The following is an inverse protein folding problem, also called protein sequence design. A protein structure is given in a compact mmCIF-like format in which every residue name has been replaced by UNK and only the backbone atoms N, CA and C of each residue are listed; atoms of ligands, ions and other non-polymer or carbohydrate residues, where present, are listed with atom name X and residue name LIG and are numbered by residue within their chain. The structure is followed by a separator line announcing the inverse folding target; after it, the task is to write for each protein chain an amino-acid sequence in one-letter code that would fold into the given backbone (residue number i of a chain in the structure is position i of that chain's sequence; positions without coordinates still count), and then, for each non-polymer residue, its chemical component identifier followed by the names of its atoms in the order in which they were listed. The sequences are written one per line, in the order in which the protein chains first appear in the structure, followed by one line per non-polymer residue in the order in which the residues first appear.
data_IF_832299046198
#
_entry.id   IF_832299046198
#
_cell.length_a   1.000
_cell.length_b   1.000
_cell.length_c   1.000
_cell.angle_alpha   90.00
_cell.angle_beta   90.00
_cell.angle_gamma   90.00
#
_symmetry.space_group_name_H-M   'P 1'
#
loop_
_entity.id
_entity.type
_entity.pdbx_description
1 polymer ?
#
# COMPACT_ATOMS: atom_id res chain seq x y z
N UNK A 1 12.59 -1.14 -6.39
CA UNK A 1 13.36 -0.69 -4.72
C UNK A 1 12.16 -1.13 -3.96
N UNK A 2 12.29 -2.88 -4.25
CA UNK A 2 11.83 -3.81 -3.00
C UNK A 2 12.57 -3.61 -1.65
N UNK A 3 12.58 -2.57 -1.11
CA UNK A 3 13.13 -2.99 0.22
C UNK A 3 12.86 -3.77 0.90
N UNK A 4 11.96 -4.63 1.06
CA UNK A 4 11.54 -5.85 1.89
C UNK A 4 12.51 -7.24 1.58
N UNK A 5 13.28 -7.16 0.94
CA UNK A 5 13.97 -8.94 0.76
C UNK A 5 14.79 -8.58 2.16
N UNK A 6 15.74 -7.94 1.95
CA UNK A 6 16.69 -7.50 2.70
C UNK A 6 17.04 -7.95 4.43
N UNK A 7 15.56 -7.28 4.95
CA UNK A 7 14.93 -7.84 6.74
C UNK A 7 14.53 -8.99 6.36
N UNK A 8 13.63 -8.91 5.73
CA UNK A 8 13.07 -11.05 5.20
C UNK A 8 14.35 -11.42 5.40
N UNK A 9 15.31 -11.66 4.91
CA UNK A 9 16.43 -12.25 4.90
C UNK A 9 16.91 -12.68 5.98
N UNK A 10 17.74 -11.56 6.77
CA UNK A 10 18.79 -11.24 7.72
C UNK A 10 17.72 -11.07 9.07
N UNK A 11 16.51 -11.01 8.92
CA UNK A 11 15.99 -10.83 10.62
C UNK A 11 14.45 -10.71 10.29
N UNK A 12 14.05 -12.11 10.36
CA UNK A 12 11.74 -12.05 9.75
C UNK A 12 11.19 -11.44 11.19
N UNK A 13 12.22 -11.24 12.58
CA UNK A 13 11.31 -10.92 14.05
C UNK A 13 11.09 -9.26 13.62
N UNK A 14 12.20 -8.84 12.88
CA UNK A 14 11.78 -7.22 12.93
C UNK A 14 10.92 -6.81 12.15
N UNK A 15 11.34 -7.48 10.78
CA UNK A 15 9.76 -7.41 9.92
C UNK A 15 8.57 -7.42 10.21
N UNK A 16 8.03 -8.69 11.10
CA UNK A 16 7.05 -9.63 11.50
C UNK A 16 6.70 -8.16 12.79
N UNK A 17 7.76 -7.60 13.29
CA UNK A 17 7.28 -6.56 14.74
C UNK A 17 6.84 -5.15 13.75
N UNK A 18 7.49 -4.78 12.97
CA UNK A 18 7.37 -3.75 12.16
C UNK A 18 5.87 -3.77 11.30
N UNK A 19 5.24 -4.75 10.80
CA UNK A 19 4.25 -5.05 9.96
C UNK A 19 2.54 -5.27 10.75
N UNK A 20 3.16 -5.87 12.26
CA UNK A 20 2.07 -6.18 13.51
C UNK A 20 0.83 -5.10 13.81
N UNK A 21 1.21 -3.92 13.70
CA UNK A 21 0.55 -3.15 14.19
C UNK A 21 0.33 -2.03 13.26
N UNK A 22 -0.32 -2.43 11.93
CA UNK A 22 -1.39 -1.48 10.78
C UNK A 22 -2.25 -1.12 11.92
N UNK A 23 -2.91 0.27 11.26
CA UNK A 23 -4.16 0.53 12.13
C UNK A 23 -4.91 0.83 10.35
N UNK A 24 -6.17 0.18 10.63
CA UNK A 24 -6.88 0.56 9.31
C UNK A 24 -7.85 1.43 9.12
N UNK A 25 -7.05 2.31 8.22
CA UNK A 25 -7.82 3.87 7.54
C UNK A 25 -8.97 3.26 6.52
N UNK A 26 -9.61 4.21 7.16
CA UNK A 26 -10.95 4.22 5.82
C UNK A 26 -11.11 5.88 5.26
N UNK A 27 -10.85 6.01 4.34
CA UNK A 27 -10.80 7.11 3.80
C UNK A 27 -12.40 7.03 2.40
N UNK A 28 -12.38 8.28 1.81
CA UNK A 28 -13.27 8.23 0.86
C UNK A 28 -12.88 9.12 -0.01
N UNK A 29 -12.82 9.14 -1.72
CA UNK A 29 -12.24 9.96 -2.36
C UNK A 29 -14.30 10.71 -3.08
N UNK A 30 -14.10 12.24 -2.86
CA UNK A 30 -15.15 12.85 -3.47
C UNK A 30 -14.80 13.88 -4.44
N UNK A 31 -15.67 14.49 -5.71
CA UNK A 31 -15.78 14.81 -6.42
C UNK A 31 -17.03 14.80 -7.61
N UNK A 32 -16.87 15.91 -8.52
CA UNK A 32 -17.39 15.91 -9.93
C UNK A 32 -17.38 14.76 -10.91
N UNK A 33 -17.93 14.69 -11.94
CA UNK A 33 -17.43 13.49 -13.08
C UNK A 33 -16.06 14.09 -14.03
N UNK A 34 -15.31 13.13 -14.01
CA UNK A 34 -14.78 13.68 -14.50
C UNK A 34 -13.36 14.26 -13.91
N UNK A 35 -13.23 14.17 -12.65
CA UNK A 35 -12.46 14.72 -11.82
C UNK A 35 -11.32 13.70 -11.22
N UNK A 36 -11.33 12.57 -11.57
CA UNK A 36 -10.32 11.58 -11.68
C UNK A 36 -10.02 10.28 -10.48
N UNK A 37 -11.31 10.80 -9.50
CA UNK A 37 -11.76 9.75 -8.41
C UNK A 37 -10.93 8.51 -8.75
N UNK A 38 -11.52 7.57 -9.79
CA UNK A 38 -11.12 6.44 -10.49
C UNK A 38 -9.83 5.88 -10.49
N UNK A 39 -9.20 7.20 -11.15
CA UNK A 39 -7.87 7.23 -11.59
C UNK A 39 -6.78 7.26 -10.88
N UNK A 40 -7.49 7.70 -9.48
CA UNK A 40 -6.50 8.22 -7.89
C UNK A 40 -6.60 7.19 -7.43
N UNK A 41 -8.03 6.35 -7.20
CA UNK A 41 -7.94 4.96 -6.52
C UNK A 41 -7.19 3.64 -7.65
N UNK A 42 -6.92 3.74 -8.24
CA UNK A 42 -6.30 3.46 -9.54
C UNK A 42 -4.55 2.89 -9.82
N UNK A 43 -4.46 4.73 -9.18
CA UNK A 43 -2.83 4.74 -8.88
C UNK A 43 -2.47 4.46 -7.97
N UNK A 44 -3.20 4.53 -6.25
CA UNK A 44 -2.95 4.32 -5.49
C UNK A 44 -2.44 2.73 -5.27
N UNK A 45 -3.33 2.41 -5.91
CA UNK A 45 -3.57 0.42 -5.68
C UNK A 45 -2.28 -0.52 -6.31
N UNK A 46 -2.14 0.66 -7.93
CA UNK A 46 -1.05 0.17 -8.51
C UNK A 46 0.40 0.19 -8.39
N UNK A 47 0.72 1.46 -7.38
CA UNK A 47 1.60 2.29 -6.64
C UNK A 47 1.98 1.08 -5.55
N UNK A 48 0.64 1.14 -4.75
CA UNK A 48 1.07 -0.20 -3.51
C UNK A 48 1.27 -1.86 -3.93
N UNK A 49 1.56 -1.87 -5.36
CA UNK A 49 1.60 -2.93 -5.42
C UNK A 49 -0.01 -4.24 -5.19
N UNK A 50 -0.92 -3.78 -4.80
CA UNK A 50 -2.15 -4.35 -4.56
C UNK A 50 -3.07 -4.71 -5.63
N UNK A 51 -3.02 -3.80 -6.83
CA UNK A 51 -3.43 -4.60 -8.38
C UNK A 51 -2.28 -4.97 -9.23
N UNK A 52 -2.25 -6.33 -9.83
CA UNK A 52 -1.58 -7.13 -10.41
C UNK A 52 -0.28 -7.54 -9.67
N UNK A 53 0.29 -8.96 -10.34
CA UNK A 53 1.58 -9.72 -10.26
C UNK A 53 2.64 -8.80 -11.40
#
# INVERSE_FOLDING_TARGET
MSHHSDLIATDIEAYLAQHERKELLRFLTCGSVDDGKSTLIGRLLYDSKMIYE
#
